data_IF_144551838608
#
_entry.id   IF_144551838608
#
_cell.length_a   1.000
_cell.length_b   1.000
_cell.length_c   1.000
_cell.angle_alpha   90.00
_cell.angle_beta   90.00
_cell.angle_gamma   90.00
#
_symmetry.space_group_name_H-M   'P 1'
#
loop_
_entity.id
_entity.type
_entity.pdbx_description
1 polymer ?
#
# COMPACT_ATOMS: atom_id res chain seq x y z
N UNK A 1 -11.26 -14.77 -0.09
CA UNK A 1 -11.03 -14.39 0.99
C UNK A 1 -10.26 -13.24 0.96
N UNK A 2 -10.83 -11.92 1.31
CA UNK A 2 -9.95 -10.72 1.15
C UNK A 2 -8.98 -10.98 1.92
N UNK A 3 -7.34 -10.78 1.40
CA UNK A 3 -6.31 -10.79 1.92
C UNK A 3 -5.82 -9.41 2.57
N UNK A 4 -5.19 -10.06 4.40
CA UNK A 4 -5.32 -8.62 5.12
C UNK A 4 -3.70 -8.10 4.84
N UNK A 5 -3.49 -6.70 4.77
CA UNK A 5 -2.24 -6.04 5.06
C UNK A 5 -1.69 -6.36 5.88
N UNK A 6 -0.09 -6.80 6.33
CA UNK A 6 0.72 -7.22 6.86
C UNK A 6 1.12 -5.52 7.55
N UNK A 7 1.76 -5.47 8.85
CA UNK A 7 2.48 -4.22 8.98
C UNK A 7 3.91 -4.31 8.15
N UNK A 8 4.36 -3.00 7.71
CA UNK A 8 5.56 -3.54 7.02
C UNK A 8 6.39 -2.97 7.71
N UNK A 9 6.63 -3.08 8.93
CA UNK A 9 7.90 -3.03 9.82
C UNK A 9 8.49 -4.53 10.01
N UNK A 10 9.63 -4.50 9.66
CA UNK A 10 10.28 -5.59 9.44
C UNK A 10 10.17 -6.50 10.37
N UNK A 11 10.47 -5.89 11.74
CA UNK A 11 10.55 -7.12 13.17
C UNK A 11 9.19 -7.28 13.35
N UNK A 12 8.06 -6.78 12.67
CA UNK A 12 6.24 -6.60 13.16
C UNK A 12 5.58 -7.85 12.24
N UNK A 13 5.30 -9.07 12.71
CA UNK A 13 4.35 -10.09 12.08
C UNK A 13 2.76 -9.25 12.11
N UNK A 14 2.44 -8.00 12.69
CA UNK A 14 1.36 -8.06 12.67
C UNK A 14 0.69 -8.11 11.14
N UNK A 15 -1.24 -8.70 11.17
CA UNK A 15 -1.77 -8.45 10.54
C UNK A 15 -2.83 -6.73 10.65
N UNK A 16 -2.52 -6.22 9.73
CA UNK A 16 -3.64 -4.99 9.94
C UNK A 16 -5.24 -5.42 9.42
N UNK A 17 -5.55 -5.56 10.69
CA UNK A 17 -7.24 -6.39 10.92
C UNK A 17 -8.62 -5.01 10.84
N UNK A 18 -7.91 -3.91 11.28
CA UNK A 18 -9.35 -2.61 11.92
C UNK A 18 -8.58 -1.56 11.27
N UNK A 19 -7.26 -1.12 11.77
CA UNK A 19 -6.53 0.35 11.56
C UNK A 19 -5.25 0.43 11.48
N UNK A 20 -4.67 0.83 10.57
CA UNK A 20 -3.15 1.25 10.03
C UNK A 20 -3.03 2.85 9.51
N UNK A 21 -1.96 3.18 10.29
CA UNK A 21 -1.36 4.63 9.61
C UNK A 21 -0.57 3.98 8.15
N UNK A 22 -1.46 4.20 7.05
CA UNK A 22 -0.42 5.08 6.19
C UNK A 22 0.29 5.47 5.73
N UNK A 23 1.32 5.73 4.95
CA UNK A 23 2.15 6.66 4.05
C UNK A 23 1.96 7.35 3.11
N UNK A 24 2.87 8.15 2.46
CA UNK A 24 2.45 8.48 1.34
C UNK A 24 3.60 7.76 -0.06
N UNK A 25 4.88 7.00 1.09
CA UNK A 25 5.84 6.21 0.26
C UNK A 25 5.15 4.80 0.49
N UNK A 26 3.74 4.79 0.16
CA UNK A 26 3.09 3.53 0.67
C UNK A 26 3.56 2.50 1.44
N UNK A 27 3.86 3.11 2.35
CA UNK A 27 3.80 2.00 4.02
C UNK A 27 3.04 1.73 4.58
N UNK A 28 2.02 0.57 5.00
CA UNK A 28 1.34 0.34 5.93
C UNK A 28 2.14 -0.39 7.34
N UNK A 29 1.49 0.17 8.99
CA UNK A 29 2.21 0.58 9.73
C UNK A 29 0.84 0.42 11.41
N UNK A 30 1.18 -0.94 11.84
CA UNK A 30 0.10 -1.00 12.73
C UNK A 30 0.07 -0.14 14.07
N UNK A 31 -1.20 0.33 14.58
CA UNK A 31 -1.06 1.38 15.36
C UNK A 31 0.25 1.06 16.71
N UNK A 32 0.76 -0.02 17.11
CA UNK A 32 1.45 0.22 18.09
C UNK A 32 2.79 0.47 17.59
N UNK A 33 3.39 -0.32 16.42
CA UNK A 33 4.48 0.09 15.85
C UNK A 33 4.68 1.57 15.19
N UNK A 34 3.00 2.13 14.76
CA UNK A 34 3.36 3.73 14.69
C UNK A 34 3.15 4.78 15.64
N UNK A 35 2.81 4.18 17.05
CA UNK A 35 3.14 4.81 18.42
C UNK A 35 4.14 4.95 18.94
N UNK A 36 5.23 3.34 18.28
CA UNK A 36 6.71 2.75 18.77
C UNK A 36 7.55 4.13 18.09
N UNK A 37 7.18 4.20 16.61
CA UNK A 37 8.03 4.80 15.65
C UNK A 37 7.96 6.42 16.36
N UNK A 38 6.63 7.19 16.54
CA UNK A 38 6.31 8.68 17.04
C UNK A 38 5.28 9.43 15.83
N UNK A 39 4.62 8.47 15.67
CA UNK A 39 3.36 8.97 14.97
C UNK A 39 2.05 9.37 15.39
N UNK A 40 2.46 9.86 16.64
CA UNK A 40 1.16 9.76 17.60
C UNK A 40 1.39 10.92 18.01
N UNK A 41 2.87 11.45 17.92
CA UNK A 41 3.10 12.92 17.98
C UNK A 41 2.98 14.19 17.12
N UNK A 42 3.47 15.08 17.20
CA UNK A 42 3.29 16.49 16.14
C UNK A 42 4.70 16.27 15.42
N UNK A 43 4.83 16.21 13.98
CA UNK A 43 5.83 15.79 13.40
C UNK A 43 7.18 16.82 13.74
N UNK A 44 8.37 16.73 12.57
CA UNK A 44 8.59 15.84 11.84
C UNK A 44 8.40 14.41 11.83
N UNK A 45 8.15 13.63 11.05
CA UNK A 45 8.36 12.17 11.32
C UNK A 45 9.50 11.24 9.73
N UNK A 46 9.75 10.22 10.20
CA UNK A 46 10.56 9.47 9.75
C UNK A 46 10.07 8.03 9.37
N UNK A 47 9.61 7.88 8.09
CA UNK A 47 9.13 6.00 7.43
C UNK A 47 9.89 5.49 8.32
N UNK A 48 9.56 4.36 9.10
CA UNK A 48 10.24 3.31 10.01
C UNK A 48 10.79 2.17 9.28
N UNK A 49 10.05 2.09 7.73
CA UNK A 49 10.14 0.99 6.72
C UNK A 49 11.67 1.50 5.50
N UNK A 50 11.30 2.81 5.01
CA UNK A 50 12.40 3.37 4.20
C UNK A 50 13.19 4.62 4.74
N UNK A 51 13.34 5.06 5.52
CA UNK A 51 13.66 6.03 6.21
C UNK A 51 12.98 7.70 5.42
N UNK A 52 12.37 7.55 4.38
CA UNK A 52 11.49 9.02 3.95
C UNK A 52 11.65 9.52 5.29
N UNK A 53 11.88 11.06 4.66
CA UNK A 53 11.33 11.87 5.72
C UNK A 53 9.47 12.40 5.46
N UNK A 54 9.12 12.58 6.22
CA UNK A 54 7.70 13.01 6.18
C UNK A 54 6.54 13.84 7.06
N UNK A 55 6.13 14.49 6.48
CA UNK A 55 5.01 15.69 6.85
C UNK A 55 3.72 14.84 7.81
N UNK A 56 2.95 15.96 8.31
CA UNK A 56 2.15 15.43 9.23
C UNK A 56 0.40 15.01 7.75
N UNK A 57 0.38 15.65 6.56
CA UNK A 57 0.00 15.48 5.46
C UNK A 57 0.31 13.67 4.82
N UNK A 58 1.56 13.68 4.79
CA UNK A 58 2.21 12.68 4.37
C UNK A 58 1.65 10.96 5.17
N UNK A 59 1.07 11.14 6.47
CA UNK A 59 0.50 10.20 7.32
C UNK A 59 -0.56 10.08 7.28
N UNK A 60 -1.65 8.95 7.34
CA UNK A 60 -2.87 8.99 7.83
C UNK A 60 -2.87 7.56 8.35
N UNK A 61 -4.21 7.96 9.40
CA UNK A 61 -4.41 6.70 10.07
C UNK A 61 -6.16 6.45 9.17
N UNK A 62 -6.00 5.13 8.45
CA UNK A 62 -7.00 4.60 7.83
C UNK A 62 -7.60 3.47 8.35
N UNK A 63 -8.74 3.29 8.26
CA UNK A 63 -9.99 2.09 8.22
C UNK A 63 -9.88 1.17 8.05
N UNK A 64 -9.45 0.20 7.73
CA UNK A 64 -9.57 -0.85 6.76
C UNK A 64 -10.35 -2.10 6.26
N UNK A 65 -11.43 -2.22 7.56
CA UNK A 65 -12.76 -2.36 6.97
C UNK A 65 -13.83 -1.45 7.51
N UNK A 66 -14.36 -0.58 6.61
CA UNK A 66 -15.63 0.42 6.51
C UNK A 66 -16.79 -0.51 7.09
N UNK A 67 -17.76 0.21 6.85
CA UNK A 67 -19.34 -0.40 7.18
C UNK A 67 -19.57 0.25 5.63
N UNK A 68 -20.36 -0.65 5.85
CA UNK A 68 -21.36 -0.57 4.19
C UNK A 68 -21.95 1.07 4.21
N UNK A 69 -22.34 1.60 5.54
CA UNK A 69 -22.77 2.90 5.29
C UNK A 69 -21.83 3.76 5.38
N UNK A 70 -20.49 3.78 5.57
CA UNK A 70 -19.69 4.54 5.27
C UNK A 70 -19.04 4.27 3.83
N UNK A 71 -19.05 3.63 3.77
CA UNK A 71 -18.43 3.18 2.10
C UNK A 71 -19.61 3.96 1.08
N UNK A 72 -20.96 3.73 1.16
CA UNK A 72 -21.82 4.37 0.81
C UNK A 72 -21.51 5.99 0.56
N UNK A 73 -21.06 6.66 1.69
CA UNK A 73 -21.14 7.99 1.71
C UNK A 73 -20.05 8.89 1.65
N UNK A 74 -18.83 7.90 1.59
CA UNK A 74 -16.95 7.94 1.72
C UNK A 74 -16.68 8.95 0.27
N UNK A 75 -17.29 8.68 -1.01
CA UNK A 75 -16.94 9.54 -2.14
C UNK A 75 -18.08 10.38 -2.63
N UNK A 76 -19.19 10.73 -1.73
CA UNK A 76 -20.53 11.28 -1.91
C UNK A 76 -19.76 12.78 -2.57
N UNK A 77 -20.69 13.61 -3.35
CA UNK A 77 -20.61 14.66 -3.60
C UNK A 77 -18.72 15.27 -4.49
N UNK A 78 -17.92 14.33 -4.94
CA UNK A 78 -16.90 14.57 -5.71
C UNK A 78 -17.42 14.00 -7.32
N UNK A 79 -16.36 14.50 -7.91
CA UNK A 79 -16.61 14.27 -9.21
C UNK A 79 -16.37 13.28 -10.38
N UNK A 80 -16.50 12.53 -10.94
CA UNK A 80 -15.92 11.64 -11.18
C UNK A 80 -15.01 11.24 -11.53
N UNK A 81 -14.04 12.34 -12.08
CA UNK A 81 -12.63 12.41 -11.70
C UNK A 81 -12.00 11.65 -10.65
N UNK A 82 -12.30 12.75 -9.92
CA UNK A 82 -11.93 12.59 -8.52
C UNK A 82 -12.20 11.46 -7.76
N UNK A 83 -13.08 10.92 -8.09
CA UNK A 83 -13.62 9.47 -7.90
C UNK A 83 -12.70 8.47 -8.23
N UNK A 84 -12.33 8.30 -10.11
CA UNK A 84 -11.69 7.69 -10.26
C UNK A 84 -9.66 7.89 -10.07
N UNK A 85 -9.44 8.68 -9.82
CA UNK A 85 -7.84 9.17 -9.63
C UNK A 85 -8.19 8.36 -7.55
N UNK A 86 -8.96 8.68 -6.83
CA UNK A 86 -9.32 7.96 -5.62
C UNK A 86 -8.62 6.61 -5.75
N UNK A 87 -9.35 6.03 -6.45
CA UNK A 87 -9.83 4.34 -6.83
C UNK A 87 -8.24 3.99 -7.54
N UNK A 88 -7.93 4.74 -8.56
CA UNK A 88 -6.03 4.14 -8.80
C UNK A 88 -5.30 4.40 -8.23
N UNK A 89 -5.33 5.64 -7.20
CA UNK A 89 -4.49 5.18 -6.33
C UNK A 89 -4.46 4.57 -5.07
N UNK A 90 -5.55 4.05 -4.38
CA UNK A 90 -5.97 2.94 -3.81
C UNK A 90 -5.97 1.41 -3.91
N UNK A 91 -5.63 1.30 -5.52
CA UNK A 91 -5.54 0.01 -6.12
C UNK A 91 -3.48 -0.17 -6.17
N UNK A 92 -3.63 1.10 -6.06
CA UNK A 92 -1.37 1.08 -6.95
C UNK A 92 -0.97 0.66 -5.28
N UNK A 93 -1.53 1.15 -4.55
CA UNK A 93 -1.45 0.95 -2.99
C UNK A 93 -1.00 -0.88 -3.06
N UNK A 94 -2.68 -0.81 -2.93
CA UNK A 94 -2.70 -2.80 -2.90
C UNK A 94 -1.75 -3.00 -3.88
N UNK A 95 -1.47 -2.99 -4.59
CA UNK A 95 -0.71 -3.59 -6.03
C UNK A 95 1.12 -3.79 -5.37
N UNK A 96 1.31 -2.56 -4.91
CA UNK A 96 2.50 -2.84 -4.20
C UNK A 96 2.83 -3.27 -2.85
N UNK A 97 1.16 -3.31 -2.10
CA UNK A 97 1.28 -4.00 -1.07
C UNK A 97 1.42 -5.75 -1.17
N UNK A 98 0.97 -6.07 -2.00
CA UNK A 98 0.57 -7.74 -2.77
C UNK A 98 2.06 -8.45 -2.99
N UNK A 99 3.24 -7.15 -3.77
CA UNK A 99 3.84 -7.31 -4.62
C UNK A 99 4.91 -7.29 -3.03
N UNK A 100 5.03 -6.46 -2.41
CA UNK A 100 6.08 -6.57 -1.05
C UNK A 100 5.89 -7.55 -0.44
N UNK A 101 4.68 -8.08 0.13
CA UNK A 101 4.16 -9.31 0.88
C UNK A 101 4.38 -10.72 0.22
N UNK A 102 4.33 -10.87 -1.50
CA UNK A 102 4.46 -12.28 -1.89
C UNK A 102 6.08 -12.09 -2.10
N UNK A 103 6.70 -11.60 -2.05
CA UNK A 103 8.48 -11.17 -2.32
C UNK A 103 8.54 -11.80 -0.72
N UNK A 104 8.38 -11.55 0.17
CA UNK A 104 8.73 -12.22 1.40
C UNK A 104 8.34 -13.89 1.50
N UNK A 105 7.63 -14.39 0.75
CA UNK A 105 6.82 -15.84 0.67
C UNK A 105 8.05 -16.49 -0.49
N UNK A 106 8.12 -16.23 -1.83
CA UNK A 106 9.03 -17.05 -2.61
C UNK A 106 10.30 -17.02 -1.92
N UNK A 107 10.54 -18.26 -2.08
CA UNK A 107 12.62 -18.35 -1.59
C UNK A 107 13.20 -17.63 -2.88
N UNK A 108 14.21 -17.10 -2.30
CA UNK A 108 15.52 -16.80 -3.20
C UNK A 108 15.82 -16.83 -4.12
N UNK A 109 15.27 -18.24 -4.61
CA UNK A 109 16.05 -18.86 -6.25
C UNK A 109 14.66 -19.04 -7.16
N UNK A 110 13.27 -18.05 -6.53
CA UNK A 110 12.43 -17.76 -7.60
C UNK A 110 12.22 -16.46 -7.89
N UNK A 111 12.76 -15.52 -7.19
CA UNK A 111 12.57 -14.21 -7.40
C UNK A 111 13.31 -13.33 -8.72
N UNK A 112 14.43 -14.29 -9.13
CA UNK A 112 15.28 -13.86 -10.36
C UNK A 112 14.60 -14.12 -11.70
N UNK A 113 13.14 -15.01 -11.83
CA UNK A 113 12.97 -15.45 -13.01
C UNK A 113 11.89 -14.89 -12.90
N UNK A 114 11.17 -13.80 -12.94
CA UNK A 114 10.01 -12.79 -12.69
C UNK A 114 10.02 -11.38 -13.11
N UNK A 115 10.54 -10.78 -12.96
CA UNK A 115 11.13 -9.32 -13.25
C UNK A 115 11.35 -8.50 -14.51
N UNK A 116 11.23 -9.10 -15.46
CA UNK A 116 11.60 -9.11 -16.79
C UNK A 116 11.01 -9.89 -18.32
N UNK A 117 10.22 -10.80 -17.84
CA UNK A 117 9.56 -11.12 -19.07
C UNK A 117 8.17 -11.15 -19.66
N UNK A 118 6.79 -10.74 -18.88
CA UNK A 118 5.56 -10.15 -18.74
C UNK A 118 5.40 -9.03 -19.28
N UNK A 119 6.32 -7.92 -19.43
CA UNK A 119 5.61 -6.81 -19.80
C UNK A 119 6.75 -6.83 -21.33
N UNK A 120 8.03 -7.13 -21.91
CA UNK A 120 8.90 -7.51 -23.44
C UNK A 120 7.56 -8.51 -24.25
N UNK A 121 7.04 -9.25 -23.58
CA UNK A 121 5.84 -10.36 -24.42
C UNK A 121 4.85 -9.64 -25.09
N UNK A 122 4.01 -8.72 -24.10
CA UNK A 122 2.93 -7.91 -24.79
C UNK A 122 4.04 -6.80 -25.94
N UNK A 123 4.74 -6.71 -25.58
CA UNK A 123 5.66 -5.22 -26.86
C UNK A 123 5.73 -6.23 -27.62
N UNK A 124 6.81 -6.81 -28.08
CA UNK A 124 6.94 -7.56 -28.91
C UNK A 124 6.15 -8.57 -30.10
N UNK A 125 5.11 -8.75 -29.36
CA UNK A 125 4.01 -9.26 -30.57
C UNK A 125 3.33 -7.91 -31.16
N UNK A 126 3.28 -6.76 -30.32
CA UNK A 126 2.76 -5.62 -31.13
C UNK A 126 3.92 -4.94 -32.75
N UNK A 127 5.16 -5.24 -32.59
CA UNK A 127 6.22 -4.75 -33.48
C UNK A 127 6.12 -5.76 -34.68
N UNK A 128 5.60 -6.91 -34.43
CA UNK A 128 6.01 -7.76 -36.07
C UNK A 128 4.76 -8.26 -36.84
N UNK A 129 3.25 -6.89 -36.37
CA UNK A 129 2.14 -7.17 -37.09
C UNK A 129 1.80 -5.83 -37.50
N UNK A 130 2.68 -5.50 -37.99
CA UNK A 130 3.12 -4.07 -39.03
C UNK A 130 4.15 -4.35 -40.68
#
# INVERSE_FOLDING_TARGET
MEQNLNCNVQACSAHLTAQAVVTACSHAVCLPCANHHGFAGQGPYTCPVCRQPLTSSDVCEQLLHPSEEWKSVALSGLSPTVVMECAGRALSFWSYQMTNQMSVYLPASMASAGSGLLVEAHIMRARTAR
#
